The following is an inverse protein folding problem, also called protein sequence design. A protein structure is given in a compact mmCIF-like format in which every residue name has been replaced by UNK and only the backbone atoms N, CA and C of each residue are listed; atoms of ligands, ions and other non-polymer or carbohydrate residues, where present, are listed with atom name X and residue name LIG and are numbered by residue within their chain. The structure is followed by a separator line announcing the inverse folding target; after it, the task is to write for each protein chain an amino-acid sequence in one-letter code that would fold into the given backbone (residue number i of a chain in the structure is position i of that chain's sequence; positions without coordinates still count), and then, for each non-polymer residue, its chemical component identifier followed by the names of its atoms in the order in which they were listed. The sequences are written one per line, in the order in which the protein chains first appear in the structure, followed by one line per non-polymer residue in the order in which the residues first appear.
data_IF_686974298984
#
_entry.id   IF_686974298984
#
_cell.length_a   1.000
_cell.length_b   1.000
_cell.length_c   1.000
_cell.angle_alpha   90.00
_cell.angle_beta   90.00
_cell.angle_gamma   90.00
#
_symmetry.space_group_name_H-M   'P 1'
#
loop_
_entity.id
_entity.type
_entity.pdbx_description
1 polymer ?
#
# COMPACT_ATOMS: atom_id res chain seq x y z
N UNK A 1 58.55 25.71 9.33
CA UNK A 1 57.41 26.66 10.35
C UNK A 1 57.88 28.29 9.68
N UNK A 2 56.83 28.88 9.11
CA UNK A 2 55.63 29.04 9.57
C UNK A 2 54.32 29.66 8.75
N UNK A 3 53.57 29.15 8.84
CA UNK A 3 52.30 30.01 8.71
C UNK A 3 51.17 30.26 7.99
N UNK A 4 50.34 29.22 7.99
CA UNK A 4 48.84 29.41 7.57
C UNK A 4 47.95 30.73 7.34
N UNK A 5 47.52 30.68 6.01
CA UNK A 5 46.82 31.36 5.61
C UNK A 5 45.43 30.60 5.32
N UNK A 6 44.23 31.06 6.49
CA UNK A 6 42.92 30.75 5.67
C UNK A 6 42.12 31.73 5.11
N UNK A 7 41.13 30.90 4.30
CA UNK A 7 40.12 31.50 3.75
C UNK A 7 39.62 30.77 2.63
N UNK A 8 38.56 29.58 2.47
CA UNK A 8 37.42 29.39 1.78
C UNK A 8 37.22 29.81 0.39
N UNK A 9 35.79 29.63 -0.09
CA UNK A 9 35.35 28.35 0.59
C UNK A 9 35.02 27.46 -1.10
N UNK A 10 34.19 26.11 -1.32
CA UNK A 10 32.91 25.70 -2.41
C UNK A 10 33.87 24.00 -2.41
N UNK A 11 33.31 23.43 -1.03
CA UNK A 11 33.12 22.14 -1.60
C UNK A 11 31.35 21.42 -1.67
N UNK A 12 30.87 21.92 -2.81
CA UNK A 12 29.89 20.94 -3.20
C UNK A 12 28.57 21.07 -2.24
N UNK A 13 27.80 22.14 -2.16
CA UNK A 13 26.16 21.88 -2.18
C UNK A 13 25.57 20.64 -2.74
N UNK A 14 24.57 20.05 -0.88
CA UNK A 14 23.86 18.99 -1.55
C UNK A 14 24.23 17.46 -1.38
N UNK A 15 24.87 17.12 -0.32
CA UNK A 15 23.88 15.73 -0.36
C UNK A 15 22.36 16.20 0.64
N UNK A 16 21.70 16.13 -0.16
CA UNK A 16 20.25 16.06 0.18
C UNK A 16 20.05 14.88 0.71
N UNK A 17 19.92 13.89 1.90
CA UNK A 17 19.47 12.85 2.00
C UNK A 17 18.16 12.71 0.96
N UNK A 18 18.41 11.39 0.17
CA UNK A 18 16.99 11.43 -0.43
C UNK A 18 15.99 10.56 0.51
N UNK A 19 15.50 10.60 1.56
CA UNK A 19 14.24 10.32 1.51
C UNK A 19 13.25 10.20 0.84
N UNK A 20 13.16 8.58 0.37
CA UNK A 20 12.21 8.38 -0.50
C UNK A 20 11.39 9.38 0.08
N UNK A 21 10.79 10.18 -1.30
CA UNK A 21 9.20 11.13 -0.60
C UNK A 21 7.53 9.95 -0.50
N UNK A 22 8.02 9.91 0.80
CA UNK A 22 7.16 8.60 1.50
C UNK A 22 5.55 8.83 0.98
N UNK A 23 5.69 10.20 0.68
CA UNK A 23 4.21 10.87 0.61
C UNK A 23 4.08 10.99 -0.98
N UNK A 24 5.03 11.02 -2.14
CA UNK A 24 5.27 10.52 -3.53
C UNK A 24 4.57 9.56 -3.82
N UNK A 25 4.91 8.01 -3.27
CA UNK A 25 5.16 7.03 -3.57
C UNK A 25 3.96 6.57 -2.82
N UNK A 26 3.40 7.40 -1.77
CA UNK A 26 1.91 6.85 -0.86
C UNK A 26 1.29 7.70 -2.26
N UNK A 27 1.17 8.73 -2.65
CA UNK A 27 -0.05 9.40 -3.72
C UNK A 27 0.36 8.35 -5.20
N UNK A 28 1.52 7.56 -5.41
CA UNK A 28 1.24 6.54 -6.47
C UNK A 28 0.35 5.11 -5.82
N UNK A 29 0.31 5.21 -4.59
CA UNK A 29 -0.17 4.01 -4.18
C UNK A 29 -1.41 4.14 -3.63
N UNK A 30 -2.78 4.49 -4.49
CA UNK A 30 -3.77 5.00 -4.32
C UNK A 30 -4.71 3.80 -3.26
N UNK A 31 -4.83 4.65 -1.71
CA UNK A 31 -5.79 3.59 -0.91
C UNK A 31 -6.35 3.00 -1.66
N UNK A 32 -7.42 2.91 -2.59
CA UNK A 32 -8.54 2.06 -2.90
C UNK A 32 -7.40 0.72 -3.77
N UNK A 33 -6.01 0.63 -4.24
CA UNK A 33 -5.53 -0.19 -4.69
C UNK A 33 -5.02 -0.91 -3.49
N UNK A 34 -4.91 -0.86 -2.41
CA UNK A 34 -4.73 -1.64 -1.05
C UNK A 34 -6.23 -2.60 -0.39
N UNK A 35 -7.21 -1.40 -0.86
CA UNK A 35 -8.73 -2.13 -0.10
C UNK A 35 -8.88 -3.10 -1.31
N UNK A 36 -8.40 -2.87 -2.71
CA UNK A 36 -9.19 -3.84 -3.67
C UNK A 36 -8.25 -4.78 -3.40
N UNK A 37 -6.93 -5.02 -3.16
CA UNK A 37 -5.84 -6.11 -3.06
C UNK A 37 -6.72 -6.95 -1.84
N UNK A 38 -6.97 -6.32 -0.75
CA UNK A 38 -7.36 -7.09 0.36
C UNK A 38 -8.60 -7.46 0.18
N UNK A 39 -9.86 -7.27 -0.23
CA UNK A 39 -10.60 -7.34 -0.97
C UNK A 39 -10.40 -8.80 -1.93
N UNK A 40 -10.05 -9.20 -2.64
CA UNK A 40 -9.42 -10.25 -3.44
C UNK A 40 -8.66 -11.45 -2.90
N UNK A 41 -8.02 -10.75 -1.76
CA UNK A 41 -7.08 -11.92 -0.90
C UNK A 41 -8.41 -12.39 -0.23
N UNK A 42 -9.27 -11.74 0.53
CA UNK A 42 -10.11 -12.57 1.52
C UNK A 42 -11.39 -13.04 0.59
N UNK A 43 -11.49 -12.95 -0.64
CA UNK A 43 -12.96 -13.24 -1.14
C UNK A 43 -11.81 -14.21 -2.13
N UNK A 44 -10.70 -14.23 -1.98
CA UNK A 44 -10.32 -15.44 -3.17
C UNK A 44 -10.74 -15.34 -4.94
N UNK A 45 -11.21 -13.99 -5.07
CA UNK A 45 -11.83 -14.11 -6.51
C UNK A 45 -11.53 -12.55 -7.00
N UNK A 46 -11.77 -12.40 -8.40
CA UNK A 46 -12.06 -10.81 -8.65
C UNK A 46 -13.31 -10.80 -8.68
N UNK A 47 -14.25 -11.23 -9.00
CA UNK A 47 -15.30 -11.64 -9.38
C UNK A 47 -16.40 -11.19 -7.69
N UNK A 48 -15.81 -11.79 -7.07
CA UNK A 48 -16.38 -11.90 -5.55
C UNK A 48 -16.26 -10.60 -5.07
N UNK A 49 -14.72 -9.82 -5.63
CA UNK A 49 -14.31 -8.66 -5.01
C UNK A 49 -15.08 -7.44 -5.50
N UNK A 50 -15.35 -8.07 -6.81
CA UNK A 50 -15.91 -6.81 -7.35
C UNK A 50 -17.57 -5.92 -6.58
N UNK A 51 -18.22 -7.76 -6.55
CA UNK A 51 -19.79 -7.44 -5.79
C UNK A 51 -19.58 -6.92 -4.57
N UNK A 52 -18.69 -6.84 -3.70
CA UNK A 52 -18.27 -6.78 -2.45
C UNK A 52 -17.91 -4.97 -2.65
N UNK A 53 -17.11 -4.80 -2.94
CA UNK A 53 -16.53 -3.36 -3.57
C UNK A 53 -17.29 -2.40 -4.25
N UNK A 54 -18.23 -2.97 -4.74
CA UNK A 54 -19.48 -2.60 -5.47
C UNK A 54 -19.12 -2.17 -7.04
N UNK A 55 -17.56 -2.31 -7.15
CA UNK A 55 -16.87 -2.05 -8.36
C UNK A 55 -17.22 -2.62 -9.59
N UNK A 56 -16.62 -2.65 -11.01
CA UNK A 56 -16.35 -3.04 -12.17
C UNK A 56 -15.31 -3.83 -12.25
N UNK A 57 -15.64 -5.37 -12.65
CA UNK A 57 -14.69 -6.35 -12.21
C UNK A 57 -13.23 -6.21 -13.08
N UNK A 58 -13.43 -5.24 -13.90
CA UNK A 58 -12.47 -4.92 -14.77
C UNK A 58 -11.13 -3.37 -14.18
N UNK A 59 -12.42 -2.96 -13.12
CA UNK A 59 -11.56 -1.60 -12.71
C UNK A 59 -10.61 -2.65 -11.36
N UNK A 60 -10.92 -3.92 -10.69
CA UNK A 60 -10.43 -4.53 -10.23
C UNK A 60 -9.40 -4.82 -10.83
N UNK A 61 -9.10 -5.93 -11.80
CA UNK A 61 -8.29 -6.18 -12.45
C UNK A 61 -7.22 -5.07 -12.90
N UNK A 62 -7.12 -3.96 -13.06
CA UNK A 62 -6.80 -2.90 -13.59
C UNK A 62 -5.88 -2.44 -12.52
N UNK A 63 -6.57 -2.18 -11.01
CA UNK A 63 -5.51 -1.90 -9.50
C UNK A 63 -4.94 -3.54 -9.83
N UNK A 64 -5.24 -4.75 -10.02
CA UNK A 64 -4.33 -5.45 -9.63
C UNK A 64 -3.01 -5.54 -10.64
N UNK A 65 -3.34 -5.00 -11.39
CA UNK A 65 -2.32 -4.86 -12.54
C UNK A 65 -0.99 -3.67 -12.01
N UNK A 66 -1.33 -2.65 -11.59
CA UNK A 66 -0.69 -1.82 -11.35
C UNK A 66 -0.02 -1.66 -9.81
N UNK A 67 -0.77 -2.86 -9.23
CA UNK A 67 -0.46 -2.79 -7.70
C UNK A 67 0.85 -4.18 -7.83
N UNK A 68 1.15 -4.92 -9.67
CA UNK A 68 1.98 -5.94 -9.87
C UNK A 68 3.07 -4.76 -10.64
N UNK A 69 3.07 -3.67 -10.81
CA UNK A 69 4.15 -3.04 -10.95
C UNK A 69 4.66 -2.52 -10.17
N UNK A 70 4.17 -2.03 -9.08
CA UNK A 70 4.46 -1.59 -7.83
C UNK A 70 5.37 -2.41 -7.12
N UNK A 71 4.76 -3.66 -7.12
CA UNK A 71 5.13 -4.78 -5.96
C UNK A 71 5.41 -5.89 -7.05
N UNK A 72 7.24 -6.05 -7.87
CA UNK A 72 7.22 -6.63 -9.34
C UNK A 72 6.75 -8.62 -8.81
N UNK A 73 5.67 -8.73 -8.06
CA UNK A 73 5.27 -9.66 -7.78
C UNK A 73 3.87 -10.44 -8.72
N UNK A 74 3.64 -11.23 -8.87
CA UNK A 74 2.15 -11.88 -9.72
C UNK A 74 0.90 -11.68 -8.93
N UNK A 75 1.41 -11.56 -7.31
CA UNK A 75 0.51 -11.36 -5.98
C UNK A 75 -0.30 -12.35 -5.91
N UNK A 76 -1.40 -12.96 -7.08
CA UNK A 76 -2.34 -13.97 -7.49
C UNK A 76 -2.00 -14.39 -8.36
N UNK A 77 -2.13 -15.87 -8.22
CA UNK A 77 -1.83 -17.32 -9.42
C UNK A 77 -3.53 -18.01 -9.46
N UNK A 78 -3.43 -18.28 -10.82
CA UNK A 78 -5.10 -18.64 -11.17
C UNK A 78 -4.73 -20.47 -10.69
N UNK A 79 -5.94 -21.05 -9.77
CA UNK A 79 -6.11 -22.42 -9.33
C UNK A 79 -7.24 -22.55 -9.42
N UNK A 80 -7.41 -23.43 -10.14
CA UNK A 80 -9.38 -23.87 -10.55
C UNK A 80 -10.36 -22.85 -10.72
N UNK A 81 -11.01 -22.78 -9.98
CA UNK A 81 -12.14 -21.76 -10.45
C UNK A 81 -11.76 -20.53 -9.56
N UNK A 82 -10.82 -20.39 -9.28
CA UNK A 82 -10.25 -18.95 -8.33
C UNK A 82 -8.88 -18.67 -8.01
N UNK A 83 -8.81 -17.90 -7.37
CA UNK A 83 -7.16 -17.65 -6.95
C UNK A 83 -6.45 -17.31 -5.93
N UNK A 84 -5.37 -17.88 -6.09
CA UNK A 84 -4.26 -18.71 -4.53
C UNK A 84 -3.38 -17.03 -4.74
N UNK A 85 -3.24 -16.25 -3.47
CA UNK A 85 -2.12 -15.70 -3.31
C UNK A 85 -0.93 -16.05 -2.81
N UNK A 86 0.33 -15.41 -3.77
CA UNK A 86 1.72 -15.73 -4.00
C UNK A 86 2.08 -15.15 -1.84
N UNK A 87 3.12 -16.24 -1.42
CA UNK A 87 4.08 -16.31 -0.90
C UNK A 87 4.02 -14.28 -0.47
N UNK A 88 4.54 -14.00 -1.12
CA UNK A 88 4.80 -12.36 -1.06
C UNK A 88 3.25 -12.05 -0.55
N UNK A 89 1.98 -11.92 -1.50
CA UNK A 89 0.96 -11.55 -1.16
C UNK A 89 0.70 -11.82 0.35
N UNK A 90 0.82 -12.90 0.93
CA UNK A 90 0.34 -13.35 2.08
C UNK A 90 1.32 -12.38 3.39
N UNK A 91 2.10 -12.04 3.09
CA UNK A 91 3.09 -10.99 3.90
C UNK A 91 2.71 -9.64 3.72
N UNK A 92 1.94 -9.27 2.48
CA UNK A 92 1.92 -7.66 2.35
C UNK A 92 0.44 -7.96 2.87
N UNK A 93 -0.81 -8.86 2.50
CA UNK A 93 -1.96 -8.99 3.93
C UNK A 93 -1.46 -8.58 5.27
N UNK A 94 -0.20 -8.81 5.48
CA UNK A 94 -0.75 -8.51 7.31
C UNK A 94 0.26 -7.27 7.68
N UNK A 95 1.12 -7.04 6.57
CA UNK A 95 1.60 -5.51 6.71
C UNK A 95 0.28 -4.67 6.52
N UNK A 96 -0.39 -4.78 5.34
CA UNK A 96 -1.64 -3.60 5.12
C UNK A 96 -2.57 -4.12 6.00
N UNK A 97 -2.91 -5.08 6.69
CA UNK A 97 -3.87 -5.04 7.57
C UNK A 97 -3.85 -4.52 8.70
N UNK A 98 -2.49 -4.85 8.99
CA UNK A 98 -2.12 -4.00 10.50
C UNK A 98 -2.18 -2.66 9.85
N UNK A 99 -1.79 -2.28 9.54
CA UNK A 99 -1.74 -0.54 8.73
C UNK A 99 -3.10 0.00 8.84
N UNK A 100 -4.05 -0.69 8.12
CA UNK A 100 -5.57 -0.13 7.80
C UNK A 100 -6.38 -0.12 9.10
N UNK A 101 -5.71 -1.41 10.22
CA UNK A 101 -6.14 -1.53 11.45
C UNK A 101 -5.79 -0.07 12.13
N UNK A 102 -4.26 0.08 11.98
CA UNK A 102 -3.77 0.85 12.92
C UNK A 102 -4.46 2.64 12.37
N UNK A 103 -4.87 2.84 11.01
CA UNK A 103 -5.36 4.04 10.82
C UNK A 103 -6.97 4.40 10.72
N UNK A 104 -7.74 3.10 10.84
CA UNK A 104 -8.92 2.75 10.85
C UNK A 104 -9.60 2.42 12.52
N UNK A 105 -8.61 1.65 13.21
CA UNK A 105 -8.60 1.82 14.81
C UNK A 105 -9.29 2.83 15.55
N UNK A 106 -8.70 3.76 14.93
CA UNK A 106 -9.19 5.24 15.49
C UNK A 106 -10.51 5.78 15.42
N UNK A 107 -11.24 4.85 13.95
CA UNK A 107 -12.32 5.35 13.70
C UNK A 107 -13.41 4.40 14.60
N UNK A 108 -13.10 2.76 14.33
CA UNK A 108 -14.03 1.96 14.77
C UNK A 108 -14.53 1.98 16.13
N UNK A 109 -13.51 2.56 17.01
CA UNK A 109 -13.68 2.42 18.66
C UNK A 109 -14.32 3.53 18.70
N UNK A 110 -14.97 4.58 17.76
CA UNK A 110 -15.57 5.59 18.16
C UNK A 110 -16.97 5.24 17.98
N UNK A 111 -16.81 4.13 16.17
CA UNK A 111 -18.36 4.37 16.18
C UNK A 111 -18.84 2.66 17.17
N UNK A 112 -18.26 1.86 17.52
CA UNK A 112 -18.76 1.33 18.36
C UNK A 112 -19.39 1.43 19.51
N UNK A 113 -18.90 2.93 20.18
CA UNK A 113 -19.63 4.09 20.97
C UNK A 113 -20.89 4.34 20.90
N UNK A 114 -21.08 4.52 20.09
CA UNK A 114 -22.40 5.68 19.25
C UNK A 114 -23.49 4.78 18.68
N UNK A 115 -23.25 3.46 18.83
CA UNK A 115 -24.58 2.68 17.88
C UNK A 115 -24.88 1.95 19.08
N UNK A 116 -24.85 2.32 20.54
CA UNK A 116 -25.83 1.62 21.80
C UNK A 116 -26.21 2.27 22.40
N UNK A 117 -26.82 3.75 21.83
CA UNK A 117 -27.87 4.62 22.33
C UNK A 117 -28.69 5.21 21.00
N UNK A 118 -29.72 4.55 20.99
CA UNK A 118 -30.53 4.31 20.34
C UNK A 118 -31.44 3.16 19.76
#
# INVERSE_FOLDING_TARGET
MDSNNQIEPCLSRKSSEGKPQIFTTLRNIALNLLTIFEAVYVHKGIVNAAKVLNLPPSAISQSIQKLRVIFPDPLFIRKGQGVTPTAFAMHLHEYISQGLESILGRWISKEAMISNER
#
